data_IF_739186594029
#
_entry.id   IF_739186594029
#
_cell.length_a   1.000
_cell.length_b   1.000
_cell.length_c   1.000
_cell.angle_alpha   90.00
_cell.angle_beta   90.00
_cell.angle_gamma   90.00
#
_symmetry.space_group_name_H-M   'P 1'
#
loop_
_entity.id
_entity.type
_entity.pdbx_description
1 polymer ?
#
# COMPACT_ATOMS: atom_id res chain seq x y z
N UNK A 1 -48.07 14.82 18.45
CA UNK A 1 -47.48 15.17 17.24
C UNK A 1 -46.09 15.56 17.65
N UNK A 2 -44.60 14.66 17.28
CA UNK A 2 -43.94 14.99 17.82
C UNK A 2 -42.85 16.44 16.81
N UNK A 3 -42.49 17.35 17.12
CA UNK A 3 -42.18 18.49 16.86
C UNK A 3 -40.67 17.82 16.48
N UNK A 4 -40.44 18.23 15.03
CA UNK A 4 -38.79 18.07 14.72
C UNK A 4 -37.79 18.86 15.04
N UNK A 5 -36.49 18.68 15.34
CA UNK A 5 -35.60 19.51 16.46
C UNK A 5 -34.85 19.94 15.13
N UNK A 6 -34.43 21.62 14.89
CA UNK A 6 -33.54 22.19 13.98
C UNK A 6 -32.53 22.38 14.16
N UNK A 7 -31.62 21.68 15.30
CA UNK A 7 -30.52 21.37 15.57
C UNK A 7 -30.02 22.76 15.43
N UNK A 8 -30.36 24.01 15.98
CA UNK A 8 -30.13 25.42 15.80
C UNK A 8 -30.24 25.70 18.16
N UNK A 9 -28.78 26.12 17.98
CA UNK A 9 -28.37 26.19 19.80
C UNK A 9 -29.01 27.66 20.22
N UNK A 10 -29.82 28.07 21.14
CA UNK A 10 -30.66 27.09 21.32
C UNK A 10 -32.25 26.97 20.31
N UNK A 11 -32.80 25.45 20.13
CA UNK A 11 -33.30 25.47 19.31
C UNK A 11 -34.53 25.50 19.03
N UNK A 12 -35.59 25.97 18.31
CA UNK A 12 -36.71 26.65 18.50
C UNK A 12 -37.62 25.89 19.23
N UNK A 13 -37.82 24.65 19.62
CA UNK A 13 -38.45 23.55 20.43
C UNK A 13 -37.87 24.01 21.88
N UNK A 14 -36.79 24.02 22.11
CA UNK A 14 -36.33 24.41 23.36
C UNK A 14 -36.62 26.16 24.01
N UNK A 15 -36.57 26.79 23.00
CA UNK A 15 -36.70 28.24 23.19
C UNK A 15 -38.43 28.79 23.34
N UNK A 16 -38.83 27.48 22.62
CA UNK A 16 -40.53 27.39 23.02
C UNK A 16 -41.10 26.92 24.43
N UNK A 17 -40.23 26.32 24.96
CA UNK A 17 -40.39 25.54 26.08
C UNK A 17 -40.17 26.45 27.24
N UNK A 18 -39.42 27.42 27.09
CA UNK A 18 -38.77 28.17 28.47
C UNK A 18 -37.66 27.61 28.91
N UNK A 19 -36.63 26.57 28.24
CA UNK A 19 -35.72 26.02 28.49
C UNK A 19 -34.63 26.15 27.91
N UNK A 20 -34.42 27.63 27.55
CA UNK A 20 -33.56 27.60 26.25
C UNK A 20 -31.90 26.97 26.70
N UNK A 21 -31.68 27.10 28.68
CA UNK A 21 -30.32 26.88 29.15
C UNK A 21 -30.10 25.37 28.85
N UNK A 22 -30.96 24.47 29.08
CA UNK A 22 -31.03 23.23 28.85
C UNK A 22 -30.57 22.37 27.76
N UNK A 23 -30.96 23.45 26.54
CA UNK A 23 -30.70 23.00 25.14
C UNK A 23 -29.32 23.05 24.81
N UNK A 24 -28.82 21.67 25.24
CA UNK A 24 -27.12 20.98 25.40
C UNK A 24 -27.16 20.16 24.40
N UNK A 25 -26.37 19.86 23.16
CA UNK A 25 -26.10 18.65 22.20
C UNK A 25 -24.70 18.46 22.45
N UNK A 26 -25.14 16.89 23.18
CA UNK A 26 -23.76 16.08 23.11
C UNK A 26 -23.74 16.12 21.93
N UNK A 27 -21.84 16.18 21.74
CA UNK A 27 -21.38 15.29 20.50
C UNK A 27 -22.14 13.96 20.55
N UNK A 28 -22.63 13.28 19.48
CA UNK A 28 -22.66 11.69 19.62
C UNK A 28 -21.60 11.05 19.74
N UNK A 29 -22.29 10.18 20.27
CA UNK A 29 -20.99 9.18 20.78
C UNK A 29 -20.21 8.82 19.31
N UNK A 30 -21.03 8.44 18.34
CA UNK A 30 -20.46 8.48 16.82
C UNK A 30 -18.98 9.68 16.51
N UNK A 31 -19.68 11.04 16.74
CA UNK A 31 -19.02 11.87 16.63
C UNK A 31 -17.63 11.92 17.53
N UNK A 32 -17.78 11.50 18.78
CA UNK A 32 -16.85 11.54 19.66
C UNK A 32 -15.86 10.25 19.67
N UNK A 33 -16.44 9.21 18.70
CA UNK A 33 -15.29 7.99 18.20
C UNK A 33 -14.54 8.55 16.89
N UNK A 34 -15.09 9.82 16.10
CA UNK A 34 -14.81 10.24 14.64
C UNK A 34 -13.96 11.39 15.47
N UNK A 35 -13.84 11.94 16.08
CA UNK A 35 -12.86 12.71 16.57
C UNK A 35 -11.28 12.11 16.78
N UNK A 36 -11.75 11.09 18.18
CA UNK A 36 -10.49 10.14 18.31
C UNK A 36 -9.92 9.46 17.70
N UNK A 37 -10.74 9.18 16.37
CA UNK A 37 -9.65 8.31 15.34
C UNK A 37 -9.15 9.07 14.67
N UNK A 38 -9.27 10.57 14.57
CA UNK A 38 -8.58 11.39 13.92
C UNK A 38 -7.01 11.39 13.98
N UNK A 39 -7.16 11.33 15.42
CA UNK A 39 -5.32 11.43 16.17
C UNK A 39 -4.68 9.95 15.78
N UNK A 40 -5.37 8.92 15.45
CA UNK A 40 -4.89 7.61 15.08
C UNK A 40 -4.38 8.37 13.67
N UNK A 41 -5.63 8.10 12.63
CA UNK A 41 -5.21 8.54 11.66
C UNK A 41 -4.04 9.39 10.74
N UNK A 42 -4.40 10.67 12.18
CA UNK A 42 -3.09 11.28 12.07
C UNK A 42 -1.30 10.69 12.11
N UNK A 43 -1.66 9.78 13.13
CA UNK A 43 -0.48 9.30 13.53
C UNK A 43 -0.20 7.98 12.35
N UNK A 44 -0.90 7.12 11.69
CA UNK A 44 -0.41 6.40 10.83
C UNK A 44 0.01 6.74 9.18
N UNK A 45 -0.72 7.87 9.05
CA UNK A 45 -0.22 9.04 7.91
C UNK A 45 1.75 9.80 8.11
N UNK A 46 1.80 10.07 9.81
CA UNK A 46 3.16 9.96 9.80
C UNK A 46 3.64 9.03 9.50
N UNK A 47 3.77 8.02 10.08
CA UNK A 47 4.44 6.87 10.41
C UNK A 47 4.92 6.28 8.87
N UNK A 48 3.47 6.01 7.93
CA UNK A 48 3.48 5.75 6.53
C UNK A 48 4.72 6.77 5.45
N UNK A 49 4.47 8.34 5.77
CA UNK A 49 5.45 9.31 5.33
C UNK A 49 7.15 8.76 5.63
N UNK A 50 6.79 8.58 7.06
CA UNK A 50 8.62 8.54 7.63
C UNK A 50 8.80 7.42 6.80
N UNK A 51 8.48 6.14 6.77
CA UNK A 51 8.57 4.75 5.93
C UNK A 51 8.92 5.20 4.60
N UNK A 52 8.02 5.69 3.86
CA UNK A 52 8.28 6.07 2.27
C UNK A 52 9.30 6.86 2.08
N UNK A 53 9.88 7.99 3.26
CA UNK A 53 10.76 8.34 2.86
C UNK A 53 12.41 7.46 3.42
N UNK A 54 12.36 6.69 4.73
CA UNK A 54 13.08 5.49 4.91
C UNK A 54 13.37 4.67 3.71
N UNK A 55 12.79 4.14 2.75
CA UNK A 55 12.30 3.26 2.06
C UNK A 55 13.10 4.18 0.57
N UNK A 56 12.63 5.55 0.44
CA UNK A 56 13.48 6.56 -0.67
C UNK A 56 14.73 6.81 -0.67
N UNK A 57 15.17 7.11 0.95
CA UNK A 57 16.73 7.58 1.32
C UNK A 57 17.31 5.70 0.34
N UNK A 58 16.95 4.38 1.86
CA UNK A 58 17.59 3.57 0.85
C UNK A 58 17.82 3.14 -0.95
N UNK A 59 16.75 3.62 -1.34
CA UNK A 59 16.64 3.33 -2.55
C UNK A 59 16.81 4.14 -3.57
N UNK A 60 17.50 5.30 -2.88
CA UNK A 60 18.31 6.46 -3.33
C UNK A 60 19.51 6.41 -3.78
N UNK A 61 19.99 5.27 -3.43
CA UNK A 61 21.78 5.38 -3.52
C UNK A 61 22.21 4.47 -4.11
N UNK A 62 20.88 4.30 -5.34
CA UNK A 62 21.11 3.88 -6.44
C UNK A 62 20.18 4.57 -7.84
N UNK A 63 21.02 5.53 -8.03
CA UNK A 63 20.78 6.38 -9.30
C UNK A 63 22.03 6.89 -9.80
N UNK A 64 22.94 6.15 -10.68
CA UNK A 64 24.26 6.81 -11.10
C UNK A 64 23.44 7.04 -12.49
N UNK A 65 23.35 8.31 -12.34
CA UNK A 65 22.87 8.97 -13.88
C UNK A 65 23.17 8.42 -15.65
N UNK A 66 22.84 7.95 -16.40
CA UNK A 66 23.52 7.55 -17.44
C UNK A 66 22.92 9.27 -17.95
N UNK A 67 23.79 10.01 -18.75
CA UNK A 67 23.78 10.99 -19.23
C UNK A 67 23.00 10.76 -20.59
N UNK A 68 22.33 11.96 -21.27
CA UNK A 68 22.51 12.13 -22.42
C UNK A 68 22.33 11.85 -23.73
N UNK A 69 20.81 11.83 -24.63
CA UNK A 69 21.12 12.32 -25.79
C UNK A 69 19.40 11.40 -26.60
N UNK A 70 18.42 12.27 -26.65
CA UNK A 70 18.07 11.93 -28.04
C UNK A 70 16.97 13.19 -27.96
N UNK A 71 16.78 14.05 -28.65
CA UNK A 71 15.75 15.35 -29.80
C UNK A 71 14.43 14.94 -29.12
N UNK A 72 13.89 16.28 -28.60
CA UNK A 72 12.43 16.78 -29.37
C UNK A 72 12.10 16.78 -30.26
N UNK A 73 10.68 17.39 -30.13
CA UNK A 73 9.36 17.78 -29.66
C UNK A 73 8.02 18.01 -30.41
N UNK A 74 6.89 18.16 -29.79
CA UNK A 74 6.21 19.15 -30.12
C UNK A 74 5.19 18.38 -30.74
N UNK A 75 4.11 18.48 -29.87
CA UNK A 75 2.16 19.41 -30.37
C UNK A 75 1.18 19.26 -29.22
N UNK A 76 1.18 20.72 -29.16
CA UNK A 76 0.12 21.26 -28.06
C UNK A 76 -1.61 21.01 -28.24
N UNK A 77 -2.24 20.65 -27.67
CA UNK A 77 -3.43 21.47 -27.66
C UNK A 77 -3.86 21.69 -26.13
N UNK A 78 -4.60 22.68 -26.16
CA UNK A 78 -4.70 23.73 -24.87
C UNK A 78 -6.32 23.33 -24.26
N UNK A 79 -6.55 23.49 -22.64
CA UNK A 79 -7.43 24.11 -21.91
C UNK A 79 -8.75 23.10 -22.17
N UNK A 80 -9.54 22.98 -20.88
CA UNK A 80 -10.07 24.02 -19.94
C UNK A 80 -10.55 23.18 -19.06
N UNK A 81 -11.54 23.59 -18.01
CA UNK A 81 -12.23 22.85 -16.59
C UNK A 81 -13.47 22.69 -16.91
N UNK A 82 -13.65 22.27 -15.84
CA UNK A 82 -15.92 22.17 -15.32
C UNK A 82 -16.13 20.66 -16.23
N UNK A 83 -16.20 19.32 -15.27
CA UNK A 83 -18.07 19.28 -14.65
C UNK A 83 -17.90 18.24 -13.42
N UNK A 84 -17.77 18.99 -12.47
CA UNK A 84 -18.11 18.08 -11.28
C UNK A 84 -19.53 17.90 -11.41
N UNK A 85 -20.31 16.96 -12.15
CA UNK A 85 -21.95 16.96 -11.70
C UNK A 85 -22.08 15.47 -12.57
N UNK A 86 -22.62 14.43 -10.95
CA UNK A 86 -23.13 13.08 -11.14
C UNK A 86 -22.59 11.64 -11.49
N UNK A 87 -21.75 11.21 -10.53
CA UNK A 87 -22.11 9.79 -10.47
C UNK A 87 -22.46 9.53 -9.28
N UNK A 88 -23.39 8.93 -9.07
CA UNK A 88 -24.11 8.11 -8.11
C UNK A 88 -23.05 6.78 -7.73
N UNK A 89 -22.64 6.62 -6.64
CA UNK A 89 -21.61 5.23 -6.61
C UNK A 89 -23.00 4.15 -6.35
N UNK A 90 -23.63 3.63 -7.31
CA UNK A 90 -24.31 2.12 -7.60
C UNK A 90 -23.80 1.17 -7.01
N UNK A 91 -24.09 0.68 -5.22
CA UNK A 91 -22.76 -0.35 -4.58
C UNK A 91 -23.96 -1.40 -5.36
N UNK A 92 -23.01 -1.92 -6.18
CA UNK A 92 -23.03 -3.35 -6.76
C UNK A 92 -23.34 -4.34 -5.84
N UNK A 93 -24.16 -5.13 -5.99
CA UNK A 93 -24.32 -6.79 -4.92
C UNK A 93 -22.83 -7.16 -5.18
N UNK A 94 -22.66 -7.34 -3.96
CA UNK A 94 -21.13 -8.26 -3.90
C UNK A 94 -21.76 -9.40 -3.66
N UNK A 95 -21.44 -10.16 -4.97
CA UNK A 95 -21.74 -11.78 -5.29
C UNK A 95 -20.74 -12.14 -4.80
N UNK A 96 -20.58 -12.83 -3.34
CA UNK A 96 -19.83 -13.98 -2.82
C UNK A 96 -19.25 -15.17 -3.75
N UNK A 97 -17.97 -14.56 -4.71
CA UNK A 97 -17.21 -15.34 -5.52
C UNK A 97 -16.60 -16.09 -4.43
N UNK A 98 -16.38 -17.19 -4.48
CA UNK A 98 -15.47 -18.15 -3.65
C UNK A 98 -14.46 -18.79 -4.69
N UNK A 99 -13.58 -17.62 -5.17
CA UNK A 99 -12.81 -17.79 -5.96
C UNK A 99 -11.31 -16.95 -5.31
N UNK A 100 -11.61 -16.24 -4.86
CA UNK A 100 -10.46 -15.43 -4.25
C UNK A 100 -9.16 -15.83 -3.48
N UNK A 101 -9.54 -16.98 -2.74
CA UNK A 101 -8.75 -17.60 -1.91
C UNK A 101 -7.43 -18.55 -2.85
N UNK A 102 -7.61 -18.75 -3.85
CA UNK A 102 -6.77 -20.02 -4.97
C UNK A 102 -6.08 -19.14 -5.57
N UNK A 103 -6.46 -17.64 -6.16
CA UNK A 103 -5.08 -17.00 -6.70
C UNK A 103 -4.43 -16.20 -5.55
N UNK A 104 -5.01 -15.88 -4.63
CA UNK A 104 -4.69 -15.06 -3.81
C UNK A 104 -2.95 -15.85 -3.03
N UNK A 105 -3.59 -17.42 -2.92
CA UNK A 105 -1.99 -18.02 -2.09
C UNK A 105 -1.21 -18.35 -3.78
N UNK A 106 -1.40 -18.29 -4.53
CA UNK A 106 -0.61 -18.66 -5.63
C UNK A 106 0.62 -17.27 -6.00
N UNK A 107 -0.36 -16.04 -5.62
CA UNK A 107 0.53 -15.21 -5.55
C UNK A 107 1.29 -14.62 -3.95
N UNK A 108 1.02 -15.22 -3.45
CA UNK A 108 2.04 -15.63 -2.05
C UNK A 108 3.01 -16.62 -2.14
N UNK A 109 2.49 -17.84 -3.00
CA UNK A 109 3.92 -19.07 -3.62
C UNK A 109 4.65 -18.04 -4.56
N UNK A 110 4.36 -17.08 -5.09
CA UNK A 110 5.04 -16.34 -6.46
C UNK A 110 5.97 -16.14 -5.40
N UNK A 111 5.40 -15.19 -4.87
CA UNK A 111 6.45 -13.79 -4.10
C UNK A 111 6.81 -14.56 -3.14
N UNK A 112 6.92 -16.03 -2.10
CA UNK A 112 7.88 -16.20 -1.49
C UNK A 112 9.26 -17.01 -2.45
N UNK A 113 8.69 -17.40 -3.88
CA UNK A 113 9.96 -17.58 -4.78
C UNK A 113 10.74 -16.74 -5.26
N UNK A 114 10.18 -15.56 -5.14
CA UNK A 114 10.78 -14.37 -5.87
C UNK A 114 11.73 -13.73 -4.58
N UNK A 115 11.26 -13.77 -3.07
CA UNK A 115 11.98 -13.51 -2.33
C UNK A 115 13.49 -14.59 -1.95
N UNK A 116 12.97 -15.63 -1.76
CA UNK A 116 14.71 -16.76 -2.23
C UNK A 116 15.15 -16.09 -3.38
N UNK A 117 14.88 -16.38 -4.12
CA UNK A 117 15.51 -15.53 -5.58
C UNK A 117 16.55 -14.55 -5.61
N UNK A 118 16.09 -13.55 -4.30
CA UNK A 118 16.31 -12.28 -4.74
C UNK A 118 17.21 -12.24 -3.40
N UNK A 119 17.29 -13.00 -1.81
CA UNK A 119 18.07 -13.60 -1.23
C UNK A 119 19.46 -13.92 -2.03
N UNK A 120 18.89 -15.08 -2.80
CA UNK A 120 20.48 -15.46 -3.78
C UNK A 120 21.04 -14.00 -4.28
N UNK A 121 20.67 -13.42 -4.95
CA UNK A 121 20.92 -12.36 -6.04
C UNK A 121 21.98 -11.70 -4.95
N UNK A 122 21.33 -11.47 -3.57
CA UNK A 122 21.33 -9.88 -2.55
C UNK A 122 22.74 -10.50 -1.79
N UNK A 123 22.83 -12.05 -1.22
CA UNK A 123 23.60 -12.43 -0.22
C UNK A 123 24.33 -13.90 -0.72
N UNK A 124 23.97 -14.47 -2.22
CA UNK A 124 24.41 -15.35 -2.09
C UNK A 124 26.36 -15.16 -2.54
N UNK A 125 26.86 -16.29 -2.94
CA UNK A 125 28.32 -16.28 -3.73
C UNK A 125 28.31 -16.25 -4.79
N UNK A 126 29.29 -15.54 -5.17
CA UNK A 126 29.44 -15.20 -7.01
C UNK A 126 29.12 -16.67 -7.76
N UNK A 127 29.25 -17.51 -7.74
CA UNK A 127 28.74 -19.07 -8.67
C UNK A 127 27.27 -18.72 -8.18
N UNK A 128 26.82 -18.91 -7.23
CA UNK A 128 25.32 -19.01 -6.62
C UNK A 128 24.28 -17.65 -7.80
N UNK A 129 25.06 -16.75 -7.93
CA UNK A 129 24.52 -15.43 -8.71
C UNK A 129 24.81 -15.43 -9.86
N UNK A 130 26.07 -16.17 -10.44
CA UNK A 130 26.40 -16.36 -11.84
C UNK A 130 25.03 -17.30 -12.27
N UNK A 131 24.63 -18.42 -11.52
CA UNK A 131 24.15 -19.71 -12.02
C UNK A 131 22.45 -19.00 -11.88
N UNK A 132 22.07 -18.53 -10.81
CA UNK A 132 21.13 -17.95 -10.62
C UNK A 132 20.58 -16.99 -11.79
N UNK A 133 21.47 -16.20 -12.51
CA UNK A 133 21.21 -14.60 -13.41
C UNK A 133 21.40 -15.82 -14.84
N UNK A 134 21.88 -17.09 -15.48
CA UNK A 134 22.28 -18.08 -16.41
C UNK A 134 20.77 -18.68 -15.92
N UNK A 135 20.35 -19.28 -15.33
CA UNK A 135 18.79 -19.89 -15.63
C UNK A 135 17.81 -18.46 -15.09
N UNK A 136 17.71 -17.18 -15.02
CA UNK A 136 17.15 -16.05 -15.71
C UNK A 136 17.16 -15.75 -17.11
N UNK A 137 18.04 -15.72 -17.38
CA UNK A 137 18.75 -15.16 -19.03
C UNK A 137 18.12 -16.53 -19.56
N UNK A 138 17.95 -17.69 -19.40
CA UNK A 138 17.41 -18.58 -20.21
C UNK A 138 15.49 -18.64 -20.11
N UNK A 139 15.10 -18.24 -19.62
CA UNK A 139 13.98 -18.18 -18.95
C UNK A 139 13.24 -18.72 -18.15
N UNK A 140 13.85 -19.52 -17.02
CA UNK A 140 13.40 -20.69 -16.00
C UNK A 140 12.62 -20.33 -15.10
N UNK A 141 11.36 -20.75 -14.69
CA UNK A 141 10.17 -20.37 -14.06
C UNK A 141 10.94 -19.76 -12.89
N UNK A 142 10.47 -19.34 -11.76
CA UNK A 142 10.99 -18.39 -10.39
C UNK A 142 10.59 -19.53 -9.59
N UNK A 143 10.02 -20.71 -9.43
CA UNK A 143 9.83 -21.59 -8.35
C UNK A 143 11.29 -22.71 -8.88
N UNK A 144 11.36 -23.00 -10.24
CA UNK A 144 12.48 -24.20 -10.27
C UNK A 144 14.08 -23.17 -10.09
N UNK A 145 14.04 -21.68 -10.32
CA UNK A 145 14.73 -21.08 -9.80
C UNK A 145 14.87 -21.27 -8.28
N UNK A 146 13.92 -20.77 -7.63
CA UNK A 146 13.72 -21.01 -6.06
C UNK A 146 14.43 -22.39 -5.38
N UNK A 147 13.65 -23.14 -5.50
CA UNK A 147 13.97 -24.47 -5.76
C UNK A 147 15.37 -24.83 -5.72
N UNK A 148 16.05 -24.89 -6.73
CA UNK A 148 17.80 -24.99 -7.04
C UNK A 148 18.32 -24.19 -5.75
N UNK A 149 17.89 -22.78 -5.24
CA UNK A 149 18.87 -22.00 -4.21
C UNK A 149 18.66 -23.07 -2.79
N UNK A 150 16.94 -23.33 -2.74
CA UNK A 150 16.82 -23.87 -1.46
C UNK A 150 17.51 -25.13 -0.93
N UNK A 151 17.91 -26.21 -2.38
CA UNK A 151 18.36 -27.18 -2.35
C UNK A 151 19.75 -27.07 -1.90
N UNK A 152 19.97 -26.07 -2.01
CA UNK A 152 21.68 -25.72 -1.91
C UNK A 152 22.40 -26.12 -3.31
N UNK A 153 22.30 -24.68 -3.90
CA UNK A 153 23.09 -25.18 -4.80
C UNK A 153 24.69 -25.47 -4.53
N UNK A 154 25.37 -26.36 -4.56
CA UNK A 154 26.33 -26.89 -4.13
C UNK A 154 27.33 -27.93 -5.52
N UNK A 155 28.80 -28.24 -5.17
CA UNK A 155 29.62 -27.05 -4.73
C UNK A 155 30.49 -26.16 -5.41
N UNK A 156 30.94 -24.80 -5.27
CA UNK A 156 32.33 -24.78 -4.99
C UNK A 156 32.79 -23.76 -3.57
N UNK A 157 33.08 -24.16 -3.04
CA UNK A 157 33.98 -23.21 -2.03
C UNK A 157 33.04 -23.68 -1.02
N UNK A 158 32.75 -24.17 0.70
CA UNK A 158 32.53 -23.60 1.61
C UNK A 158 33.33 -22.82 2.18
N UNK A 159 32.69 -21.61 2.83
CA UNK A 159 32.98 -20.56 3.89
C UNK A 159 32.00 -19.65 3.73
N UNK A 160 31.33 -19.73 5.48
CA UNK A 160 30.45 -18.63 5.77
C UNK A 160 28.90 -19.08 6.28
N UNK A 161 29.06 -20.02 7.36
CA UNK A 161 27.78 -20.41 7.89
C UNK A 161 28.27 -18.59 9.43
N UNK A 162 27.22 -18.47 8.92
CA UNK A 162 26.73 -17.10 9.91
C UNK A 162 25.40 -17.74 10.82
N UNK A 163 26.28 -18.33 11.84
CA UNK A 163 25.25 -19.01 12.85
C UNK A 163 25.01 -17.48 13.75
N UNK A 164 23.71 -17.12 13.86
CA UNK A 164 23.05 -16.11 14.77
C UNK A 164 22.47 -16.79 15.96
N UNK A 165 23.91 -16.51 17.14
CA UNK A 165 23.44 -16.90 18.15
C UNK A 165 23.98 -15.24 19.20
#
# INVERSE_FOLDING_TARGET
MREKCNRLTPCATCVARSTPQECKYAAPDTDRQAIAQAELIAGLRSRANQLRDQLGMARGMEIFEIDEHRDSPESDTEHEEEQQQQRHPQYAPIENANGEGSAKRREEDQLAELEVVYAALRWGTGATVEEVVRRIRRGEHLGDIAQGVELGMGPALRDGVVVLD
#
